data_IF_134264687614
#
_entry.id   IF_134264687614
#
_cell.length_a   1.000
_cell.length_b   1.000
_cell.length_c   1.000
_cell.angle_alpha   90.00
_cell.angle_beta   90.00
_cell.angle_gamma   90.00
#
_symmetry.space_group_name_H-M   'P 1'
#
loop_
_entity.id
_entity.type
_entity.pdbx_description
1 polymer ?
#
# COMPACT_ATOMS: atom_id res chain seq x y z
N UNK A 1 7.26 7.81 -17.75
CA UNK A 1 7.33 7.15 -17.09
C UNK A 1 7.50 5.38 -17.18
N UNK A 2 7.91 5.43 -15.88
CA UNK A 2 8.41 3.98 -15.31
C UNK A 2 7.53 3.26 -14.72
N UNK A 3 7.46 1.65 -14.27
CA UNK A 3 6.96 1.34 -13.66
C UNK A 3 7.50 1.02 -12.82
N UNK A 4 7.23 0.81 -11.21
CA UNK A 4 8.14 0.41 -10.13
C UNK A 4 7.21 -0.58 -9.31
N UNK A 5 7.78 -1.22 -8.61
CA UNK A 5 7.54 -2.08 -7.56
C UNK A 5 7.69 -2.03 -6.36
N UNK A 6 6.81 -1.47 -5.52
CA UNK A 6 7.33 -1.70 -3.80
C UNK A 6 6.36 -1.93 -2.94
N UNK A 7 6.47 -2.46 -2.00
CA UNK A 7 5.68 -2.84 -0.94
C UNK A 7 5.35 -1.77 0.43
N UNK A 8 4.84 -1.75 0.91
CA UNK A 8 4.17 -0.29 2.02
C UNK A 8 3.98 -1.51 3.54
N UNK A 9 4.56 -1.37 4.33
CA UNK A 9 3.85 -2.13 5.53
C UNK A 9 3.10 -0.88 6.54
N UNK A 10 1.76 -1.41 7.00
CA UNK A 10 0.94 -0.94 7.78
C UNK A 10 0.97 -1.03 9.47
N UNK A 11 0.96 -0.11 10.14
CA UNK A 11 1.06 -0.33 11.30
C UNK A 11 -0.27 0.08 11.61
N UNK A 12 -0.88 -0.66 13.07
CA UNK A 12 -1.84 -0.12 13.77
C UNK A 12 -2.57 -0.60 13.57
N UNK A 13 -3.53 -1.50 12.30
CA UNK A 13 -4.06 -1.72 12.25
C UNK A 13 -4.14 -3.72 12.27
N UNK A 14 -5.26 -4.25 12.98
CA UNK A 14 -5.53 -5.53 13.01
C UNK A 14 -6.57 -6.18 12.27
N UNK A 15 -6.46 -6.96 11.05
CA UNK A 15 -6.87 -7.59 9.95
C UNK A 15 -7.24 -9.20 10.72
N UNK A 16 -8.51 -9.81 10.85
CA UNK A 16 -9.07 -10.49 11.92
C UNK A 16 -10.23 -11.03 10.68
N UNK A 17 -10.30 -10.81 9.64
CA UNK A 17 -11.73 -11.40 8.78
C UNK A 17 -10.98 -11.10 6.90
N UNK A 18 -11.58 -11.35 6.36
CA UNK A 18 -11.37 -11.33 4.84
C UNK A 18 -12.32 -10.40 4.33
N UNK A 19 -13.57 -9.88 5.19
CA UNK A 19 -14.20 -8.37 5.44
C UNK A 19 -13.31 -7.47 5.53
N UNK A 20 -12.59 -7.28 6.37
CA UNK A 20 -11.65 -6.26 6.89
C UNK A 20 -10.67 -5.99 5.70
N UNK A 21 -10.27 -7.17 4.99
CA UNK A 21 -9.06 -6.60 3.71
C UNK A 21 -10.09 -6.32 2.71
N UNK A 22 -11.31 -6.89 2.43
CA UNK A 22 -11.95 -6.31 1.54
C UNK A 22 -12.43 -4.71 1.88
N UNK A 23 -12.22 -4.66 2.72
CA UNK A 23 -13.11 -2.63 3.49
C UNK A 23 -11.85 -2.12 3.13
N UNK A 24 -10.71 -2.47 3.23
CA UNK A 24 -9.28 -1.98 3.06
C UNK A 24 -8.85 -1.53 1.35
N UNK A 25 -9.81 -2.64 1.00
CA UNK A 25 -9.10 -2.55 -0.66
C UNK A 25 -10.01 -2.11 -1.55
N UNK A 26 -11.31 -1.75 -0.72
CA UNK A 26 -12.41 -0.54 -1.16
C UNK A 26 -11.35 0.94 -0.79
N UNK A 27 -11.27 0.66 0.39
CA UNK A 27 -10.72 2.24 0.41
C UNK A 27 -9.14 2.41 -0.14
N UNK A 28 -8.78 1.61 -1.04
CA UNK A 28 -7.59 2.02 -1.43
C UNK A 28 -8.20 2.38 -2.40
N UNK A 29 -8.81 1.39 -3.44
CA UNK A 29 -9.16 1.85 -5.05
C UNK A 29 -9.99 3.25 -4.34
N UNK A 30 -10.60 3.65 -3.54
CA UNK A 30 -11.12 5.26 -3.59
C UNK A 30 -10.22 6.12 -3.51
N UNK A 31 -9.58 6.06 -2.54
CA UNK A 31 -8.04 6.89 -2.24
C UNK A 31 -7.54 6.56 -3.80
N UNK A 32 -7.07 6.34 -4.95
CA UNK A 32 -6.77 6.27 -5.93
C UNK A 32 -5.64 5.34 -6.05
N UNK A 33 -5.30 4.04 -5.18
CA UNK A 33 -4.72 3.24 -5.51
C UNK A 33 -5.30 1.97 -5.97
N UNK A 34 -5.44 2.06 -7.30
CA UNK A 34 -5.79 0.95 -8.55
C UNK A 34 -4.85 0.38 -8.65
N UNK A 35 -3.66 0.14 -8.40
CA UNK A 35 -2.54 -0.17 -8.68
C UNK A 35 -1.71 -0.75 -7.37
N UNK A 36 -2.80 -1.32 -6.51
CA UNK A 36 -1.96 -1.64 -5.45
C UNK A 36 -2.66 -3.41 -5.09
N UNK A 37 -2.23 -3.90 -4.17
CA UNK A 37 -2.90 -5.12 -3.79
C UNK A 37 -2.70 -5.19 -2.48
N UNK A 38 -3.34 -5.08 -1.26
CA UNK A 38 -3.11 -5.26 0.26
C UNK A 38 -3.38 -6.87 0.28
N UNK A 39 -2.32 -6.83 1.52
CA UNK A 39 -2.14 -8.67 1.98
C UNK A 39 -1.83 -8.90 3.62
N UNK A 40 -2.20 -9.81 4.13
CA UNK A 40 -2.09 -9.61 5.45
C UNK A 40 -1.16 -11.16 5.69
N UNK A 41 0.17 -10.85 5.76
CA UNK A 41 0.78 -11.93 6.45
C UNK A 41 1.25 -11.74 8.07
N UNK A 42 1.13 -13.11 8.83
CA UNK A 42 1.46 -12.87 10.36
C UNK A 42 0.88 -11.34 11.07
N UNK A 43 -0.23 -11.44 10.30
CA UNK A 43 -1.21 -9.99 11.21
C UNK A 43 -0.66 -8.95 11.06
N UNK A 44 0.73 -8.60 9.86
CA UNK A 44 0.88 -7.49 9.05
C UNK A 44 0.16 -7.11 8.49
N UNK A 45 -0.52 -6.06 8.02
CA UNK A 45 -0.46 -5.81 6.33
C UNK A 45 -0.06 -4.93 5.80
N UNK A 46 0.36 -5.42 4.80
CA UNK A 46 1.11 -5.01 4.02
C UNK A 46 0.35 -4.89 2.32
N UNK A 47 0.58 -3.43 1.37
CA UNK A 47 0.23 -3.10 0.31
C UNK A 47 1.39 -2.70 -0.90
N UNK A 48 1.65 -4.17 -1.27
CA UNK A 48 2.28 -4.24 -3.12
C UNK A 48 2.25 -3.69 -3.41
N UNK A 49 2.63 -2.40 -4.29
CA UNK A 49 2.04 -1.40 -5.67
C UNK A 49 3.04 -2.02 -7.10
N UNK A 50 2.32 -1.62 -8.23
CA UNK A 50 2.72 -1.63 -9.50
C UNK A 50 2.90 -0.60 -10.00
N UNK A 51 3.24 0.80 -9.47
CA UNK A 51 3.21 2.08 -9.88
C UNK A 51 3.76 2.62 -11.16
N UNK A 52 3.04 3.79 -12.11
CA UNK A 52 3.52 4.44 -13.01
C UNK A 52 4.27 5.70 -12.44
N UNK A 53 5.22 5.93 -12.46
CA UNK A 53 5.59 7.21 -12.07
C UNK A 53 6.80 8.35 -12.79
N UNK A 54 7.37 9.29 -12.45
CA UNK A 54 8.10 9.74 -13.53
C UNK A 54 9.73 9.23 -12.91
N UNK A 55 9.70 8.98 -11.19
CA UNK A 55 10.75 8.63 -10.49
C UNK A 55 10.18 7.72 -9.77
N UNK A 56 10.69 7.20 -8.85
CA UNK A 56 11.00 6.06 -7.63
C UNK A 56 10.43 6.93 -6.62
N UNK A 57 10.78 7.91 -6.40
CA UNK A 57 10.45 8.91 -5.13
C UNK A 57 9.44 9.30 -5.09
N UNK A 58 9.03 9.85 -6.37
CA UNK A 58 7.59 10.36 -6.97
C UNK A 58 6.41 8.83 -6.79
N UNK A 59 6.66 8.05 -6.87
CA UNK A 59 5.71 6.86 -7.02
C UNK A 59 5.46 6.33 -5.44
N UNK A 60 6.29 6.46 -4.42
CA UNK A 60 6.82 6.15 -3.34
C UNK A 60 5.69 6.99 -2.59
N UNK A 61 6.41 8.34 -2.96
CA UNK A 61 5.58 9.49 -2.22
C UNK A 61 4.13 9.78 -2.55
N UNK A 62 3.39 9.64 -3.68
CA UNK A 62 2.03 9.26 -4.07
C UNK A 62 1.54 8.48 -3.18
N UNK A 63 2.08 6.74 -3.24
CA UNK A 63 1.19 5.75 -2.88
C UNK A 63 1.41 6.37 -0.96
N UNK A 64 1.90 7.18 -0.32
CA UNK A 64 2.08 7.40 1.18
C UNK A 64 1.11 8.06 1.21
N UNK A 65 1.13 9.44 0.41
CA UNK A 65 -0.02 10.43 0.41
C UNK A 65 -1.20 9.89 0.21
N UNK A 66 -1.63 8.66 -0.63
CA UNK A 66 -2.77 8.04 -0.56
C UNK A 66 -3.30 7.44 0.50
N UNK A 67 -2.45 6.36 0.93
CA UNK A 67 -2.48 5.74 2.48
C UNK A 67 -2.90 6.64 3.14
N UNK A 68 -2.57 7.26 3.48
CA UNK A 68 -2.10 8.38 4.59
C UNK A 68 -3.48 9.42 4.52
N UNK A 69 -4.34 9.41 3.26
CA UNK A 69 -5.54 10.24 3.11
C UNK A 69 -6.67 8.72 3.50
N UNK A 70 -6.61 7.83 3.94
CA UNK A 70 -7.47 6.59 4.56
C UNK A 70 -7.12 7.09 6.19
N UNK A 71 -8.84 7.11 6.39
CA UNK A 71 -8.62 6.89 7.89
C UNK A 71 -7.68 5.39 8.49
N UNK A 72 -7.26 5.45 9.47
CA UNK A 72 -6.70 4.27 10.84
C UNK A 72 -5.53 3.73 9.88
N UNK A 73 -4.94 4.18 8.69
CA UNK A 73 -3.67 3.71 8.03
C UNK A 73 -3.24 4.37 8.35
N UNK A 74 -1.59 3.85 8.88
CA UNK A 74 -0.38 4.56 9.44
C UNK A 74 0.97 3.76 8.51
N UNK A 75 1.21 3.81 7.80
CA UNK A 75 2.69 3.82 7.57
C UNK A 75 3.61 3.41 8.37
N UNK A 76 4.38 2.22 8.40
CA UNK A 76 5.53 1.73 9.51
C UNK A 76 6.54 1.65 8.39
N UNK A 77 6.72 0.90 7.61
CA UNK A 77 7.95 0.80 6.57
C UNK A 77 7.81 1.00 4.89
N UNK A 78 8.72 1.38 4.38
CA UNK A 78 8.53 0.84 2.69
C UNK A 78 9.53 0.10 2.46
N UNK A 79 9.07 -0.84 1.86
CA UNK A 79 10.54 -2.13 1.47
C UNK A 79 10.71 -1.80 -0.09
N UNK A 80 11.48 -1.54 -0.20
CA UNK A 80 11.72 -1.65 -1.85
C UNK A 80 11.65 -2.96 -2.37
N UNK A 81 10.96 -3.38 -3.42
CA UNK A 81 11.42 -4.96 -4.03
C UNK A 81 12.45 -5.23 -4.08
N UNK A 82 14.06 -6.12 -3.86
CA UNK A 82 15.12 -6.08 -3.90
C UNK A 82 14.90 -7.26 -5.03
N UNK A 83 13.90 -7.40 -5.98
CA UNK A 83 14.22 -8.20 -6.97
C UNK A 83 14.83 -8.56 -8.05
N UNK A 84 16.08 -8.31 -7.77
CA UNK A 84 17.38 -8.83 -9.23
C UNK A 84 18.04 -9.73 -9.18
#
# INVERSE_FOLDING_TARGET
MTTYTFEIVIAGIKIVSDDDLFDISDALYDAGCKDSHPEVYNGTLSISFTRKADSYETAIKTAIEQIESIDNLKIDSVNSDKNK
#
